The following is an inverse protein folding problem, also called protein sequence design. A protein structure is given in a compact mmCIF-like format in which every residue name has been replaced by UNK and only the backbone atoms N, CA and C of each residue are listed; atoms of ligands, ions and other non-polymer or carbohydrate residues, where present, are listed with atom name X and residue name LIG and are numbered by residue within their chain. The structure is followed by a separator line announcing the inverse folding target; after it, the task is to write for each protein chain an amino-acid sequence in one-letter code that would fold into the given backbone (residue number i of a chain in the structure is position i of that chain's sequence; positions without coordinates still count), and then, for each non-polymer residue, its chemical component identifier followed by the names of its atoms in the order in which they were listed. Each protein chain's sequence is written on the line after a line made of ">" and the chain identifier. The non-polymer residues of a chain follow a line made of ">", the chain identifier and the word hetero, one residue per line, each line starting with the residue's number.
data_IF_412904032404
#
_entry.id   IF_412904032404
#
_cell.length_a   1.000
_cell.length_b   1.000
_cell.length_c   1.000
_cell.angle_alpha   90.00
_cell.angle_beta   90.00
_cell.angle_gamma   90.00
#
_symmetry.space_group_name_H-M   'P 1'
#
loop_
_entity.id
_entity.type
_entity.pdbx_description
1 polymer ?
#
# COMPACT_ATOMS: atom_id res chain seq x y z
N UNK A 1 3.79 24.13 -21.11
CA UNK A 1 4.02 22.31 -20.27
C UNK A 1 5.16 22.92 -19.31
N UNK A 2 5.20 22.80 -18.19
CA UNK A 2 6.26 23.54 -17.30
C UNK A 2 7.38 22.04 -17.26
N UNK A 3 8.61 22.41 -15.83
CA UNK A 3 9.76 20.88 -16.27
C UNK A 3 8.98 19.93 -15.57
N UNK A 4 8.35 20.00 -14.67
CA UNK A 4 7.17 18.94 -13.79
C UNK A 4 6.78 17.97 -14.67
N UNK A 5 5.93 18.93 -15.43
CA UNK A 5 4.81 18.13 -16.42
C UNK A 5 5.45 17.54 -17.27
N UNK A 6 6.34 17.81 -17.86
CA UNK A 6 7.24 16.99 -19.03
C UNK A 6 8.13 15.95 -18.14
N UNK A 7 8.46 15.84 -16.84
CA UNK A 7 8.99 14.97 -16.18
C UNK A 7 7.91 13.79 -16.16
N UNK A 8 6.99 14.43 -15.53
CA UNK A 8 5.84 13.18 -14.74
C UNK A 8 5.09 12.54 -16.10
N UNK A 9 5.43 13.20 -17.69
CA UNK A 9 5.00 12.56 -18.99
C UNK A 9 5.97 11.57 -19.19
N UNK A 10 7.39 11.77 -18.99
CA UNK A 10 8.33 10.93 -19.12
C UNK A 10 8.25 9.29 -18.26
N UNK A 11 7.76 9.64 -17.25
CA UNK A 11 7.48 8.52 -16.26
C UNK A 11 6.69 7.58 -16.84
N UNK A 12 6.53 5.86 -17.37
CA UNK A 12 6.18 5.04 -17.73
C UNK A 12 5.80 4.18 -16.49
N UNK A 13 4.57 4.23 -15.56
CA UNK A 13 3.97 3.70 -14.28
C UNK A 13 2.68 3.09 -14.52
N UNK A 14 2.81 1.55 -14.69
CA UNK A 14 1.50 0.83 -14.81
C UNK A 14 1.58 0.18 -13.44
N UNK A 15 -0.02 0.72 -13.25
CA UNK A 15 -0.95 1.15 -11.56
C UNK A 15 -1.60 -0.28 -12.18
N UNK A 16 -1.57 -1.04 -10.88
CA UNK A 16 -3.46 -1.96 -11.06
C UNK A 16 -3.69 -2.67 -9.44
N UNK A 17 -4.63 -1.89 -9.49
CA UNK A 17 -5.32 -2.42 -8.32
C UNK A 17 -5.64 -3.74 -8.23
N UNK A 18 -4.65 -4.06 -6.84
CA UNK A 18 -4.92 -5.60 -6.29
C UNK A 18 -5.75 -6.14 -5.78
N UNK A 19 -6.00 -5.61 -4.30
CA UNK A 19 -6.41 -5.94 -3.28
C UNK A 19 -7.64 -4.34 -2.38
N UNK A 20 -8.74 -4.90 -2.55
CA UNK A 20 -9.39 -4.24 -1.55
C UNK A 20 -9.69 -5.04 0.15
N UNK A 21 -9.30 -3.78 1.29
CA UNK A 21 -9.11 -4.91 2.12
C UNK A 21 -10.75 -4.15 3.07
N UNK A 22 -11.24 -5.01 3.72
CA UNK A 22 -12.68 -4.83 4.53
C UNK A 22 -12.18 -5.49 5.74
N UNK A 23 -11.46 -5.00 7.09
CA UNK A 23 -10.43 -5.49 7.74
C UNK A 23 -11.15 -5.21 9.36
N UNK A 24 -11.02 -5.73 10.35
CA UNK A 24 -11.57 -5.38 11.56
C UNK A 24 -9.84 -5.95 12.67
N UNK A 25 -9.56 -5.02 13.49
CA UNK A 25 -8.40 -5.34 14.53
C UNK A 25 -9.24 -6.37 15.28
N UNK A 26 -8.29 -6.99 15.56
CA UNK A 26 -6.83 -7.45 15.69
C UNK A 26 -6.22 -8.34 14.43
N UNK A 27 -5.56 -7.69 13.16
CA UNK A 27 -4.90 -8.63 12.39
C UNK A 27 -3.47 -8.36 11.92
N UNK A 28 -2.82 -9.45 11.67
CA UNK A 28 -1.69 -9.34 11.36
C UNK A 28 -1.58 -9.56 9.67
N UNK A 29 -0.89 -8.71 8.67
CA UNK A 29 -0.90 -9.29 7.53
C UNK A 29 0.30 -8.92 6.64
N UNK A 30 1.56 -9.88 6.79
CA UNK A 30 2.66 -9.88 6.34
C UNK A 30 2.67 -9.76 4.70
N UNK A 31 3.28 -9.13 4.30
CA UNK A 31 3.88 -8.92 2.41
C UNK A 31 5.73 -9.12 2.56
N UNK A 32 5.38 -10.15 1.90
CA UNK A 32 6.54 -10.25 1.16
C UNK A 32 7.80 -9.21 0.30
N UNK A 33 8.44 -9.52 0.03
CA UNK A 33 9.38 -8.58 -0.48
C UNK A 33 9.06 -8.73 -2.40
N UNK A 34 8.97 -7.74 -2.61
CA UNK A 34 8.78 -7.81 -4.35
C UNK A 34 9.69 -8.01 -5.18
N UNK A 35 9.52 -8.63 -6.59
CA UNK A 35 10.72 -8.58 -7.68
C UNK A 35 10.85 -7.01 -7.86
N UNK A 36 12.00 -6.69 -8.09
CA UNK A 36 12.72 -5.48 -8.77
C UNK A 36 11.97 -5.08 -9.94
N UNK A 37 11.13 -3.72 -9.74
CA UNK A 37 10.58 -2.87 -10.33
C UNK A 37 9.53 -2.45 -10.32
N UNK A 38 8.57 -3.16 -9.01
CA UNK A 38 7.48 -3.35 -8.45
C UNK A 38 7.42 -3.14 -7.01
N UNK A 39 6.49 -2.03 -7.03
CA UNK A 39 6.14 -1.50 -5.55
C UNK A 39 4.70 -1.78 -5.39
N UNK A 40 4.85 -1.81 -3.78
CA UNK A 40 3.10 -2.38 -3.37
C UNK A 40 2.93 -0.78 -2.98
N UNK A 41 1.51 -0.06 -3.38
CA UNK A 41 1.09 1.04 -2.37
C UNK A 41 -0.42 0.71 -1.59
N UNK A 42 -0.37 1.22 -0.70
CA UNK A 42 -1.62 1.14 -0.10
C UNK A 42 -2.38 2.18 0.26
N UNK A 43 -3.42 2.60 0.09
CA UNK A 43 -4.21 3.82 0.47
C UNK A 43 -5.05 3.24 1.49
N UNK A 44 -5.11 4.27 2.67
CA UNK A 44 -5.61 3.81 3.50
C UNK A 44 -7.23 4.70 3.57
N UNK A 45 -8.25 4.14 3.58
CA UNK A 45 -9.57 4.90 3.52
C UNK A 45 -10.51 5.17 4.88
N UNK A 46 -10.26 4.26 5.56
CA UNK A 46 -10.97 4.49 6.99
C UNK A 46 -9.89 3.59 7.68
N UNK A 47 -10.04 4.13 9.01
CA UNK A 47 -9.72 3.51 10.15
C UNK A 47 -7.98 4.06 10.48
N UNK A 48 -7.51 2.95 11.09
CA UNK A 48 -6.05 3.21 11.07
C UNK A 48 -4.88 1.62 11.25
N UNK A 49 -3.73 2.12 11.16
CA UNK A 49 -2.79 0.57 11.22
C UNK A 49 -1.43 0.57 11.40
N UNK A 50 -0.56 0.15 11.77
CA UNK A 50 0.78 -0.01 11.61
C UNK A 50 1.61 -0.87 10.10
N UNK A 51 2.82 -0.39 9.65
CA UNK A 51 2.90 -1.14 9.02
C UNK A 51 4.79 -0.86 9.69
N UNK A 52 5.11 -2.21 9.65
CA UNK A 52 6.77 -2.46 9.76
C UNK A 52 7.42 -2.84 8.91
N UNK A 53 8.57 -2.05 8.69
CA UNK A 53 9.53 -2.44 7.59
C UNK A 53 10.27 -3.82 8.45
N UNK A 54 11.15 -4.44 7.48
CA UNK A 54 12.01 -5.26 7.45
C UNK A 54 13.50 -4.88 9.16
N UNK A 55 13.32 -3.85 9.40
CA UNK A 55 14.13 -3.24 10.08
C UNK A 55 13.70 -3.37 11.70
N UNK A 56 12.22 -3.32 11.46
CA UNK A 56 11.37 -3.32 12.72
C UNK A 56 11.01 -2.17 13.26
N UNK A 57 11.40 -1.06 12.06
CA UNK A 57 10.62 0.55 12.34
C UNK A 57 9.44 0.40 11.72
N UNK A 58 8.28 1.12 12.83
CA UNK A 58 7.06 1.47 12.86
C UNK A 58 6.42 2.51 12.34
N UNK A 59 5.39 2.41 11.46
CA UNK A 59 5.30 3.67 10.83
C UNK A 59 3.18 3.53 10.72
N UNK A 60 2.61 4.63 11.64
CA UNK A 60 1.60 4.65 12.01
C UNK A 60 0.96 5.68 10.58
N UNK A 61 -0.52 4.43 9.99
CA UNK A 61 -0.91 5.22 8.70
C UNK A 61 -2.56 5.12 9.78
N UNK A 62 -2.90 6.30 9.33
CA UNK A 62 -4.49 6.72 9.86
C UNK A 62 -4.90 7.55 8.19
N UNK A 63 -6.45 7.43 7.40
CA UNK A 63 -6.95 7.10 7.11
C UNK A 63 -7.10 8.77 6.25
N UNK A 64 -6.76 8.46 4.62
CA UNK A 64 -6.33 9.41 3.91
C UNK A 64 -4.86 9.24 3.80
N UNK A 65 -4.04 9.02 4.53
CA UNK A 65 -2.29 8.05 3.85
C UNK A 65 -2.27 7.36 3.10
N UNK A 66 -1.72 8.06 2.27
CA UNK A 66 -0.88 7.04 1.15
C UNK A 66 0.44 6.51 1.28
N UNK A 67 0.76 5.65 0.83
CA UNK A 67 2.14 4.61 1.72
C UNK A 67 2.30 3.70 0.37
N UNK A 68 3.94 4.10 0.40
CA UNK A 68 4.26 3.36 -1.18
C UNK A 68 5.72 2.91 -0.79
N UNK A 69 5.68 1.52 -0.78
CA UNK A 69 7.14 0.53 -0.87
C UNK A 69 7.59 0.83 -1.88
N UNK A 70 8.31 1.89 -2.24
CA UNK A 70 9.16 2.31 -3.31
C UNK A 70 10.26 1.43 -4.29
N UNK A 71 10.80 0.50 -3.59
CA UNK A 71 11.51 -0.29 -3.81
C UNK A 71 11.70 -2.07 -3.85
N UNK A 72 10.09 -2.15 -3.43
CA UNK A 72 9.67 -3.94 -3.02
C UNK A 72 9.56 -4.48 -1.57
N UNK A 73 10.00 -3.38 -0.56
CA UNK A 73 10.81 -4.19 0.71
C UNK A 73 9.49 -4.88 1.25
N UNK A 74 10.14 -5.61 2.01
CA UNK A 74 9.12 -6.50 2.90
C UNK A 74 8.33 -5.92 4.13
N UNK A 75 7.00 -6.04 4.64
CA UNK A 75 6.79 -5.35 5.23
C UNK A 75 5.42 -6.48 5.92
N UNK A 76 5.45 -5.73 7.25
CA UNK A 76 3.93 -5.79 8.43
C UNK A 76 3.06 -5.11 8.38
N UNK A 77 1.91 -5.41 7.78
CA UNK A 77 0.73 -4.44 7.83
C UNK A 77 0.04 -4.95 9.13
N UNK A 78 -0.43 -4.46 10.17
CA UNK A 78 -1.59 -5.02 12.06
C UNK A 78 -2.01 -3.97 12.50
N UNK A 79 -3.22 -4.19 13.11
CA UNK A 79 -3.65 -3.40 14.43
C UNK A 79 -3.74 -4.61 15.15
N UNK A 80 -3.43 -4.03 16.29
CA UNK A 80 -3.27 -4.98 17.70
C UNK A 80 -2.14 -5.91 17.54
N UNK A 81 -2.40 -7.21 18.39
CA UNK A 81 -1.29 -8.05 18.61
C UNK A 81 -1.53 -9.11 17.77
N UNK A 82 -2.97 -9.71 17.88
CA UNK A 82 -2.90 -11.15 17.63
C UNK A 82 -3.65 -11.05 16.12
N UNK A 83 -3.26 -12.20 15.96
CA UNK A 83 -3.76 -12.91 14.53
C UNK A 83 -5.21 -13.00 14.14
N UNK A 84 -5.82 -13.24 13.01
CA UNK A 84 -6.61 -13.31 12.17
C UNK A 84 -6.65 -14.63 11.01
N UNK A 85 -7.81 -14.52 11.18
CA UNK A 85 -8.33 -15.52 9.64
C UNK A 85 -8.63 -14.39 8.97
N UNK A 86 -8.04 -14.68 7.70
CA UNK A 86 -8.34 -14.22 6.42
C UNK A 86 -9.09 -14.48 5.34
N UNK A 87 -10.20 -13.86 4.82
CA UNK A 87 -11.30 -14.57 3.70
C UNK A 87 -10.86 -13.70 2.46
N UNK A 88 -10.63 -14.48 1.40
CA UNK A 88 -10.89 -13.76 -0.09
C UNK A 88 -11.74 -13.89 -1.07
N UNK A 89 -12.45 -13.37 -1.62
CA UNK A 89 -13.07 -13.09 -2.79
C UNK A 89 -12.90 -12.40 -3.88
N UNK A 90 -12.87 -13.01 -4.94
CA UNK A 90 -12.27 -12.17 -6.24
C UNK A 90 -13.46 -11.78 -7.10
N UNK A 91 -13.12 -10.37 -7.16
CA UNK A 91 -14.56 -9.75 -8.27
C UNK A 91 -13.86 -9.16 -9.18
N UNK A 92 -13.58 -9.35 -10.59
CA UNK A 92 -13.28 -9.12 -11.56
C UNK A 92 -11.88 -8.37 -11.91
N UNK A 93 -11.11 -9.20 -11.11
CA UNK A 93 -9.87 -9.50 -11.05
C UNK A 93 -9.08 -9.07 -9.97
N UNK A 94 -10.15 -8.02 -8.77
CA UNK A 94 -9.73 -7.43 -7.67
C UNK A 94 -10.06 -8.95 -6.31
N UNK A 95 -9.00 -8.74 -5.77
CA UNK A 95 -9.22 -9.85 -4.67
C UNK A 95 -9.78 -8.53 -3.28
N UNK A 96 -11.32 -9.04 -2.95
CA UNK A 96 -11.58 -8.47 -1.85
C UNK A 96 -11.42 -9.62 -0.55
N UNK A 97 -10.47 -8.67 0.46
CA UNK A 97 -10.04 -9.35 1.98
C UNK A 97 -11.21 -8.84 2.92
N UNK A 98 -11.55 -9.91 3.88
CA UNK A 98 -11.17 -9.54 5.12
C UNK A 98 -11.21 -10.83 5.73
N UNK A 99 -11.62 -10.30 7.34
CA UNK A 99 -11.38 -11.40 8.65
C UNK A 99 -12.43 -11.55 9.40
N UNK A 100 -12.16 -12.09 10.60
CA UNK A 100 -12.60 -12.72 11.63
C UNK A 100 -13.01 -12.14 12.52
N UNK A 101 -12.11 -11.38 12.46
CA UNK A 101 -12.46 -9.71 13.83
C UNK A 101 -13.31 -9.06 13.82
N UNK A 102 -13.56 -8.47 15.19
CA UNK A 102 -14.58 -7.51 15.19
C UNK A 102 -14.49 -6.46 15.65
N UNK A 103 -13.19 -5.77 15.68
CA UNK A 103 -12.89 -4.45 16.38
C UNK A 103 -12.80 -3.68 15.69
N UNK A 104 -11.82 -2.79 15.86
CA UNK A 104 -12.28 -1.66 14.97
C UNK A 104 -12.11 -1.15 13.27
N UNK A 105 -12.95 -1.03 12.82
CA UNK A 105 -12.84 -0.97 11.31
C UNK A 105 -11.51 -0.83 10.39
N UNK A 106 -11.41 -1.05 8.87
CA UNK A 106 -10.36 -0.31 8.42
C UNK A 106 -11.22 -1.07 6.77
N UNK A 107 -10.72 0.24 5.96
CA UNK A 107 -10.77 0.10 4.79
C UNK A 107 -9.28 0.26 4.08
N UNK A 108 -9.18 -0.39 3.32
CA UNK A 108 -7.67 -0.37 2.37
C UNK A 108 -7.72 -0.64 0.83
N UNK A 109 -7.23 0.46 0.03
CA UNK A 109 -7.16 -0.03 -1.41
C UNK A 109 -5.38 -0.20 -1.28
N UNK A 110 -4.88 -1.27 -1.96
CA UNK A 110 -3.66 -2.04 -2.09
C UNK A 110 -3.68 -2.16 -3.60
N UNK A 111 -2.53 -1.98 -4.85
CA UNK A 111 -1.91 -2.25 -5.88
C UNK A 111 -0.64 -2.07 -6.08
N UNK A 112 -0.31 -1.84 -7.10
CA UNK A 112 0.95 -1.95 -7.32
C UNK A 112 1.60 -0.86 -8.74
N UNK A 113 2.49 -0.30 -8.62
CA UNK A 113 3.40 0.72 -9.65
C UNK A 113 4.14 -0.41 -10.51
N UNK A 114 4.62 -0.68 -11.08
CA UNK A 114 5.36 -1.54 -12.19
C UNK A 114 6.00 -0.12 -13.12
N UNK A 115 7.46 -0.19 -13.29
CA UNK A 115 8.17 0.79 -14.02
C UNK A 115 8.65 0.10 -15.05
N UNK A 116 7.96 0.77 -16.03
CA UNK A 116 7.97 0.51 -17.73
C UNK A 116 9.41 0.94 -18.23
N UNK A 117 9.75 1.97 -17.85
CA UNK A 117 11.02 2.98 -18.58
C UNK A 117 12.28 2.97 -17.46
N UNK A 118 13.15 3.77 -17.46
CA UNK A 118 14.18 3.82 -16.76
C UNK A 118 14.34 4.94 -16.17
N UNK A 119 13.63 5.96 -16.57
CA UNK A 119 13.10 7.43 -15.72
C UNK A 119 12.43 6.86 -14.40
N UNK A 120 11.06 6.04 -14.87
CA UNK A 120 10.24 5.62 -13.49
C UNK A 120 10.68 4.70 -13.15
N UNK A 121 11.89 3.84 -13.12
CA UNK A 121 12.36 2.67 -12.00
C UNK A 121 13.95 3.13 -11.16
N UNK A 122 14.17 4.80 -11.86
CA UNK A 122 14.81 5.22 -11.93
C UNK A 122 14.33 6.67 -9.90
N UNK A 123 13.37 7.08 -10.30
CA UNK A 123 12.61 7.35 -9.56
C UNK A 123 12.28 6.64 -7.82
N UNK A 124 11.87 5.59 -8.10
CA UNK A 124 11.34 4.26 -7.47
C UNK A 124 12.58 3.95 -6.55
N UNK A 125 13.48 4.40 -7.00
CA UNK A 125 14.98 3.92 -6.16
C UNK A 125 15.72 5.15 -5.31
N UNK A 126 15.00 6.35 -5.43
CA UNK A 126 15.86 7.77 -5.09
C UNK A 126 14.35 8.13 -3.79
N UNK A 127 12.91 7.53 -4.16
CA UNK A 127 12.38 7.63 -3.08
C UNK A 127 12.27 7.19 -1.44
N UNK A 128 11.92 7.81 -0.76
CA UNK A 128 11.82 7.36 0.34
C UNK A 128 11.31 5.77 0.97
N UNK A 129 11.75 4.90 1.49
CA UNK A 129 11.06 3.61 1.40
C UNK A 129 10.50 3.13 3.06
N UNK A 130 9.24 3.43 3.38
CA UNK A 130 8.08 3.47 3.06
C UNK A 130 8.01 5.27 2.60
N UNK A 131 7.58 6.02 1.41
CA UNK A 131 7.03 6.79 0.97
C UNK A 131 5.67 7.13 1.43
N UNK A 132 5.32 7.77 2.61
CA UNK A 132 3.70 8.13 3.25
C UNK A 132 3.97 9.78 3.03
N UNK A 133 2.45 9.98 2.23
CA UNK A 133 1.79 10.61 1.81
C UNK A 133 0.55 11.44 2.48
N UNK A 134 0.39 12.03 3.45
CA UNK A 134 -1.03 12.15 3.88
C UNK A 134 -1.93 12.96 2.79
N UNK A 135 -2.61 12.47 1.90
CA UNK A 135 -3.64 13.14 1.04
C UNK A 135 -4.88 13.57 2.00
N UNK A 136 -5.15 14.00 3.44
CA UNK A 136 -6.43 14.26 3.90
C UNK A 136 -7.67 13.36 3.78
N UNK A 137 -8.78 14.43 3.67
CA UNK A 137 -10.21 13.92 3.32
C UNK A 137 -10.32 13.24 1.83
N UNK A 138 -10.63 11.50 2.23
CA UNK A 138 -10.86 11.31 0.80
C UNK A 138 -12.36 11.27 0.72
N UNK A 139 -13.25 11.64 -0.71
CA UNK A 139 -14.20 11.71 -1.10
C UNK A 139 -15.04 10.34 -0.85
N UNK A 140 -16.07 9.65 -0.11
CA UNK A 140 -16.59 8.65 -0.26
C UNK A 140 -17.52 8.20 -1.81
#
# INVERSE_FOLDING_TARGET
>A
MDSIDRFVTLLDLETTIEIFCRLQAPFRMPHEADAPGTAWFHLLLDGHCTMSDASGRAHILQAGDFCLWSRGGAHLIFAGHSPSQFTEESHNGIVQLSNDSDGEPLRMLCGTFTARNRAAAGLMQVLPEPLIVPLGDIPQ
#
